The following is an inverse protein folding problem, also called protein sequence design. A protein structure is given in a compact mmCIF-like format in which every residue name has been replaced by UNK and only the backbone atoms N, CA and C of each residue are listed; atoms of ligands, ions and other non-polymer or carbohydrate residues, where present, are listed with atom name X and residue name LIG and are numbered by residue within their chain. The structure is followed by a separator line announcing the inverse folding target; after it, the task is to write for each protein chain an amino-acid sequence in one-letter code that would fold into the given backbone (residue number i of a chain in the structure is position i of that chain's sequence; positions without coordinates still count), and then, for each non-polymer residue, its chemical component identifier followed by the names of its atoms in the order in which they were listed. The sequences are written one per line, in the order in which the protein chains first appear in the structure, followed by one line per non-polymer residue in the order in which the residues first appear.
data_IF_206057862845
#
_entry.id   IF_206057862845
#
_cell.length_a   1.000
_cell.length_b   1.000
_cell.length_c   1.000
_cell.angle_alpha   90.00
_cell.angle_beta   90.00
_cell.angle_gamma   90.00
#
_symmetry.space_group_name_H-M   'P 1'
#
loop_
_entity.id
_entity.type
_entity.pdbx_description
1 polymer ?
#
# COMPACT_ATOMS: atom_id res chain seq x y z
N UNK A 1 -20.17 24.12 1.23
CA UNK A 1 -19.76 23.27 -0.38
C UNK A 1 -17.95 23.17 0.12
N UNK A 2 -17.36 24.30 0.19
CA UNK A 2 -16.41 24.85 -0.12
C UNK A 2 -14.90 24.00 1.34
N UNK A 3 -16.08 23.91 2.69
CA UNK A 3 -15.47 23.20 3.78
C UNK A 3 -14.94 21.84 3.33
N UNK A 4 -16.37 21.02 3.00
CA UNK A 4 -16.48 19.36 2.04
C UNK A 4 -15.28 19.00 1.46
N UNK A 5 -15.25 20.19 0.56
CA UNK A 5 -14.60 19.90 -0.91
C UNK A 5 -12.54 20.10 -0.29
N UNK A 6 -12.49 20.88 0.80
CA UNK A 6 -11.10 21.06 1.15
C UNK A 6 -11.41 19.74 2.30
N UNK A 7 -11.58 19.38 3.05
CA UNK A 7 -11.96 17.97 3.92
C UNK A 7 -11.43 17.24 2.87
N UNK A 8 -12.07 16.81 1.72
CA UNK A 8 -11.66 16.12 0.68
C UNK A 8 -10.33 15.86 0.48
N UNK A 9 -10.18 17.15 -0.08
CA UNK A 9 -8.79 17.42 -0.78
C UNK A 9 -7.69 16.55 0.47
N UNK A 10 -7.72 17.21 1.49
CA UNK A 10 -7.10 16.95 2.41
C UNK A 10 -6.69 15.89 3.04
N UNK A 11 -7.72 14.81 2.75
CA UNK A 11 -7.91 13.74 3.28
C UNK A 11 -7.22 12.50 1.95
N UNK A 12 -7.31 13.50 0.95
CA UNK A 12 -6.62 12.51 -0.21
C UNK A 12 -5.33 12.93 -0.31
N UNK A 13 -4.71 13.97 0.07
CA UNK A 13 -3.22 14.31 0.43
C UNK A 13 -2.77 13.23 1.57
N UNK A 14 -3.47 13.22 2.02
CA UNK A 14 -2.85 12.26 3.48
C UNK A 14 -2.60 10.95 3.24
N UNK A 15 -3.48 10.05 1.91
CA UNK A 15 -4.09 9.48 1.74
C UNK A 15 -2.11 9.10 0.90
N UNK A 16 -1.81 10.26 -0.10
CA UNK A 16 -0.74 10.15 -1.13
C UNK A 16 0.34 9.85 -0.01
N UNK A 17 0.52 10.23 0.76
CA UNK A 17 1.11 10.22 2.04
C UNK A 17 1.35 8.59 2.60
N UNK A 18 0.19 8.06 2.88
CA UNK A 18 0.59 6.86 3.96
C UNK A 18 0.52 5.81 2.42
N UNK A 19 0.13 6.29 1.17
CA UNK A 19 0.41 4.84 -0.09
C UNK A 19 1.78 4.65 -0.08
N UNK A 20 2.93 5.91 -0.30
CA UNK A 20 4.30 6.18 -0.28
C UNK A 20 4.70 5.47 0.54
N UNK A 21 4.42 5.70 1.80
CA UNK A 21 4.71 5.00 3.10
C UNK A 21 4.83 3.50 3.25
N UNK A 22 3.77 3.09 2.50
CA UNK A 22 3.40 1.03 2.19
C UNK A 22 4.73 1.22 1.26
N UNK A 23 4.82 1.65 -0.26
CA UNK A 23 5.52 1.82 -1.19
C UNK A 23 7.11 1.75 -0.74
N UNK A 24 7.51 2.08 0.14
CA UNK A 24 8.62 2.77 0.63
C UNK A 24 8.92 1.26 1.64
N UNK A 25 7.75 1.13 2.54
CA UNK A 25 7.82 -0.56 3.54
C UNK A 25 8.13 -1.67 2.50
N UNK A 26 7.43 -1.47 1.75
CA UNK A 26 7.25 -2.96 0.60
C UNK A 26 8.75 -3.13 -0.17
N UNK A 27 9.46 -1.90 -0.59
CA UNK A 27 10.44 -1.88 -1.10
C UNK A 27 11.76 -1.93 0.19
N UNK A 28 11.40 -1.42 1.88
CA UNK A 28 12.64 -2.03 2.17
C UNK A 28 12.39 -3.92 2.16
N UNK A 29 10.93 -3.95 2.75
CA UNK A 29 11.51 -5.61 2.75
C UNK A 29 11.78 -6.45 1.46
N UNK A 30 11.58 -5.69 0.13
CA UNK A 30 12.09 -6.64 -1.16
C UNK A 30 13.58 -6.56 -0.86
N UNK A 31 13.89 -5.54 0.04
CA UNK A 31 16.14 -4.97 -0.14
C UNK A 31 16.18 -6.14 0.60
N UNK A 32 15.71 -6.18 2.30
CA UNK A 32 16.35 -7.23 3.30
C UNK A 32 16.19 -8.87 2.26
N UNK A 33 15.00 -9.51 1.69
CA UNK A 33 14.83 -10.43 0.82
C UNK A 33 15.99 -10.65 0.29
N UNK A 34 16.74 -9.79 -0.99
CA UNK A 34 17.59 -9.58 -1.70
C UNK A 34 18.85 -9.69 -0.93
N UNK A 35 18.82 -8.99 0.07
CA UNK A 35 20.15 -9.04 0.93
C UNK A 35 20.34 -10.49 1.63
N UNK A 36 19.57 -11.17 1.79
CA UNK A 36 19.78 -12.86 2.35
C UNK A 36 19.90 -13.74 1.44
N UNK A 37 19.51 -13.78 0.00
CA UNK A 37 19.33 -13.63 -1.20
C UNK A 37 21.01 -13.68 -1.91
N UNK A 38 21.63 -12.94 -1.06
CA UNK A 38 22.92 -12.19 -1.53
C UNK A 38 23.97 -12.66 -0.56
N UNK A 39 23.71 -13.20 0.18
CA UNK A 39 24.38 -14.21 1.38
C UNK A 39 24.39 -16.04 0.98
N UNK A 40 24.87 -16.29 1.69
CA UNK A 40 25.27 -17.95 1.43
C UNK A 40 24.45 -18.09 2.48
N UNK A 41 22.79 -18.66 2.05
CA UNK A 41 22.03 -18.75 3.21
C UNK A 41 21.66 -20.55 2.71
N UNK A 42 20.95 -21.20 4.09
CA UNK A 42 20.24 -22.45 3.09
C UNK A 42 19.42 -22.83 2.55
N UNK A 43 19.92 -23.12 1.01
CA UNK A 43 19.05 -23.38 0.58
C UNK A 43 17.60 -23.79 0.40
N UNK A 44 17.11 -24.73 1.85
CA UNK A 44 16.07 -25.15 2.62
C UNK A 44 14.70 -23.98 2.77
N UNK A 45 15.71 -22.97 2.96
CA UNK A 45 14.72 -21.58 3.19
C UNK A 45 14.05 -20.86 1.99
N UNK A 46 15.03 -21.12 0.29
CA UNK A 46 14.60 -20.76 -1.07
C UNK A 46 12.95 -20.43 -0.87
N UNK A 47 12.31 -21.74 -0.98
CA UNK A 47 11.37 -21.99 -1.31
C UNK A 47 10.04 -20.79 -0.79
N UNK A 48 10.47 -20.74 1.07
CA UNK A 48 10.05 -19.54 1.61
C UNK A 48 10.21 -18.06 0.99
N UNK A 49 11.56 -17.92 0.86
CA UNK A 49 11.80 -16.81 0.86
C UNK A 49 10.96 -16.37 -1.17
N UNK A 50 11.17 -17.05 -1.63
CA UNK A 50 10.06 -16.79 -3.23
C UNK A 50 8.36 -16.64 -2.79
N UNK A 51 7.94 -17.67 -1.83
CA UNK A 51 6.72 -17.23 -1.41
C UNK A 51 6.46 -15.61 -0.71
N UNK A 52 7.31 -14.88 0.19
CA UNK A 52 7.56 -13.52 0.45
C UNK A 52 8.03 -13.07 -0.96
N UNK A 53 8.38 -12.89 -1.97
CA UNK A 53 8.78 -12.79 -3.24
C UNK A 53 7.39 -12.27 -4.03
N UNK A 54 6.76 -13.16 -4.20
CA UNK A 54 5.87 -13.26 -4.68
C UNK A 54 4.64 -12.41 -3.98
N UNK A 55 4.81 -12.35 -2.88
CA UNK A 55 3.73 -11.44 -2.15
C UNK A 55 3.75 -10.15 -2.09
N UNK A 56 5.53 -9.83 -2.00
CA UNK A 56 5.98 -8.25 -2.06
C UNK A 56 5.02 -8.12 -3.26
N UNK A 57 5.79 -8.72 -4.76
CA UNK A 57 4.81 -8.37 -5.82
C UNK A 57 3.29 -8.08 -6.31
N UNK A 58 2.73 -9.13 -5.52
CA UNK A 58 0.97 -8.70 -5.05
C UNK A 58 0.87 -7.44 -4.78
N UNK A 59 1.94 -6.47 -3.63
CA UNK A 59 1.29 -5.83 -3.18
C UNK A 59 1.73 -4.66 -4.16
N UNK A 60 2.81 -4.76 -4.62
CA UNK A 60 3.22 -3.71 -5.70
C UNK A 60 2.20 -3.29 -6.65
N UNK A 61 1.34 -4.42 -6.86
CA UNK A 61 0.13 -4.24 -7.84
C UNK A 61 -0.87 -3.54 -7.38
N UNK A 62 -1.10 -4.03 -5.80
CA UNK A 62 -1.86 -3.05 -5.11
C UNK A 62 -1.93 -2.34 -4.68
N UNK A 63 -0.76 -1.19 -4.36
CA UNK A 63 -0.17 0.04 -4.46
C UNK A 63 -0.58 0.57 -5.77
N UNK A 64 0.34 0.12 -6.59
CA UNK A 64 0.04 0.84 -7.92
C UNK A 64 -1.58 0.87 -8.41
N UNK A 65 -2.63 -0.21 -8.76
CA UNK A 65 -3.87 0.26 -8.07
C UNK A 65 -4.41 1.35 -7.27
N UNK A 66 -3.99 1.79 -6.34
CA UNK A 66 -4.25 2.48 -5.19
C UNK A 66 -3.77 4.04 -5.94
N UNK A 67 -2.62 3.56 -6.31
CA UNK A 67 -2.07 4.98 -6.65
C UNK A 67 -3.02 5.86 -8.10
N UNK A 68 -3.12 4.94 -8.77
CA UNK A 68 -4.17 4.95 -9.98
C UNK A 68 -5.79 5.45 -9.55
N UNK A 69 -6.17 4.70 -8.73
CA UNK A 69 -7.38 5.14 -8.26
C UNK A 69 -6.96 6.63 -7.87
N UNK A 70 -6.14 7.04 -6.37
CA UNK A 70 -5.86 8.35 -6.32
C UNK A 70 -5.91 9.26 -7.42
N UNK A 71 -5.10 8.77 -7.83
CA UNK A 71 -4.74 9.95 -9.20
C UNK A 71 -6.24 10.42 -10.00
N UNK A 72 -7.45 9.33 -10.27
CA UNK A 72 -8.52 9.78 -11.44
C UNK A 72 -9.51 10.33 -10.03
N UNK A 73 -9.16 9.97 -8.51
CA UNK A 73 -10.12 11.02 -7.60
C UNK A 73 -9.85 12.26 -7.53
N UNK A 74 -8.46 12.54 -7.47
CA UNK A 74 -7.82 14.03 -7.70
C UNK A 74 -8.43 14.83 -8.87
N UNK A 75 -8.59 13.94 -10.16
CA UNK A 75 -9.19 14.63 -11.70
C UNK A 75 -10.93 14.90 -11.42
N UNK A 76 -11.19 14.20 -10.28
CA UNK A 76 -12.91 14.24 -10.32
C UNK A 76 -12.94 15.34 -8.91
N UNK A 77 -12.17 15.63 -7.71
CA UNK A 77 -11.84 16.74 -7.34
C UNK A 77 -11.68 17.44 -7.92
N UNK A 78 -11.20 17.93 -8.37
CA UNK A 78 -10.42 19.33 -9.24
C UNK A 78 -11.74 19.88 -9.99
N UNK A 79 -12.56 19.02 -11.06
CA UNK A 79 -13.83 18.87 -11.49
C UNK A 79 -15.31 19.49 -11.11
N UNK A 80 -15.15 19.39 -9.20
CA UNK A 80 -16.97 19.33 -8.67
C UNK A 80 -16.64 21.00 -8.84
N UNK A 81 -17.99 21.30 -9.61
CA UNK A 81 -18.41 22.57 -9.51
C UNK A 81 -20.20 22.85 -9.15
N UNK A 82 -20.85 21.70 -8.81
CA UNK A 82 -21.98 21.54 -8.37
C UNK A 82 -21.80 20.22 -7.10
N UNK A 83 -23.63 20.51 -6.64
CA UNK A 83 -23.69 19.89 -5.10
C UNK A 83 -23.69 18.12 -5.55
N UNK A 84 -24.19 18.50 -7.13
CA UNK A 84 -23.98 16.62 -7.35
C UNK A 84 -22.98 15.98 -7.49
N UNK A 85 -21.77 16.92 -7.98
CA UNK A 85 -20.28 16.79 -7.96
C UNK A 85 -19.72 16.32 -6.89
N UNK A 86 -19.97 17.32 -5.83
CA UNK A 86 -19.75 16.93 -4.68
C UNK A 86 -20.46 15.68 -3.63
N UNK A 87 -21.57 15.11 -4.15
CA UNK A 87 -22.15 14.03 -3.56
C UNK A 87 -21.21 12.74 -3.98
N UNK A 88 -21.11 12.59 -5.51
CA UNK A 88 -20.33 11.75 -5.80
C UNK A 88 -18.71 11.52 -5.96
N UNK A 89 -17.99 13.08 -5.77
CA UNK A 89 -17.20 12.29 -4.90
C UNK A 89 -16.89 12.31 -3.27
N UNK A 90 -17.74 12.59 -2.66
CA UNK A 90 -18.16 12.04 -1.22
C UNK A 90 -18.25 10.29 -1.05
N UNK A 91 -19.15 9.88 -2.48
CA UNK A 91 -19.13 8.35 -2.41
C UNK A 91 -17.98 7.61 -2.86
N UNK A 92 -16.91 8.36 -4.06
CA UNK A 92 -15.82 7.75 -4.35
C UNK A 92 -14.52 7.78 -2.82
N UNK A 93 -15.18 9.09 -2.40
CA UNK A 93 -14.12 9.00 -0.90
C UNK A 93 -14.17 7.84 -0.31
N UNK A 94 -15.18 7.30 0.11
CA UNK A 94 -15.67 6.30 1.31
C UNK A 94 -15.28 4.82 0.37
N UNK A 95 -15.55 4.57 -1.16
CA UNK A 95 -15.25 3.50 -1.53
C UNK A 95 -13.40 3.18 -1.39
N UNK A 96 -12.56 4.74 -1.76
CA UNK A 96 -11.24 4.74 -1.73
C UNK A 96 -10.71 4.42 -0.43
N UNK A 97 -11.52 4.65 0.68
CA UNK A 97 -11.24 5.03 2.33
C UNK A 97 -11.13 3.22 2.44
N UNK A 98 -12.17 2.36 1.81
CA UNK A 98 -12.42 0.85 2.60
C UNK A 98 -11.41 0.00 1.90
N UNK A 99 -10.86 0.67 0.58
CA UNK A 99 -9.86 0.05 -0.33
C UNK A 99 -8.31 -0.50 -0.18
N UNK A 100 -8.22 1.07 0.26
CA UNK A 100 -6.83 1.34 1.16
C UNK A 100 -6.86 0.91 2.31
N UNK A 101 -7.89 0.70 3.24
CA UNK A 101 -7.82 0.07 4.56
C UNK A 101 -7.58 -1.36 4.13
N UNK A 102 -8.46 -2.14 3.84
CA UNK A 102 -8.05 -3.70 2.82
C UNK A 102 -6.50 -3.42 2.69
N UNK A 103 -5.96 -2.59 1.75
CA UNK A 103 -4.58 -3.00 1.29
C UNK A 103 -3.77 -2.50 2.58
N UNK A 104 -4.09 -2.02 3.50
CA UNK A 104 -3.13 -1.49 4.82
C UNK A 104 -3.19 -3.10 5.62
N UNK A 105 -4.50 -3.57 5.50
CA UNK A 105 -4.41 -5.01 6.33
C UNK A 105 -3.70 -6.11 5.45
N UNK A 106 -3.87 -5.88 4.72
CA UNK A 106 -3.21 -6.73 4.13
C UNK A 106 -1.82 -6.74 4.08
N UNK A 107 -1.11 -5.46 4.44
CA UNK A 107 0.24 -5.45 4.33
C UNK A 107 0.40 -5.56 5.70
N UNK A 108 -0.43 -4.96 6.49
CA UNK A 108 -0.19 -5.17 7.83
C UNK A 108 0.28 -6.99 8.39
N UNK A 109 -0.48 -7.74 7.61
CA UNK A 109 -0.35 -9.27 7.66
C UNK A 109 0.91 -9.81 7.26
N UNK A 110 1.12 -9.26 5.89
CA UNK A 110 2.97 -9.84 4.88
C UNK A 110 3.85 -8.90 5.88
N UNK A 111 3.63 -8.07 6.74
CA UNK A 111 4.91 -7.40 7.63
C UNK A 111 5.16 -8.08 8.38
N UNK A 112 3.47 -8.27 9.20
CA UNK A 112 3.91 -9.46 10.21
C UNK A 112 4.31 -10.58 10.19
N UNK A 113 3.44 -11.74 8.89
CA UNK A 113 4.49 -13.06 8.43
C UNK A 113 5.95 -13.18 8.37
N UNK A 114 6.57 -11.93 7.60
CA UNK A 114 7.42 -12.00 7.42
C UNK A 114 8.88 -11.52 8.15
N UNK A 115 8.30 -10.96 9.11
CA UNK A 115 9.28 -10.54 10.46
C UNK A 115 8.91 -11.74 11.25
N UNK A 116 8.17 -12.44 11.29
CA UNK A 116 7.97 -13.35 12.24
C UNK A 116 9.35 -14.74 11.58
N UNK A 117 9.11 -14.66 10.14
CA UNK A 117 9.98 -15.86 9.45
C UNK A 117 11.20 -15.01 9.82
N UNK A 118 11.56 -13.78 9.54
CA UNK A 118 12.71 -13.44 9.85
C UNK A 118 13.46 -13.78 10.86
N UNK A 119 12.58 -13.55 12.18
CA UNK A 119 13.18 -13.71 13.47
C UNK A 119 13.26 -15.33 13.57
N UNK A 120 12.76 -16.28 13.17
CA UNK A 120 12.68 -17.80 12.65
C UNK A 120 14.16 -18.10 12.27
N UNK A 121 14.30 -17.50 10.64
CA UNK A 121 14.92 -18.28 9.56
C UNK A 121 16.29 -17.73 9.83
N UNK A 122 16.26 -16.38 10.46
CA UNK A 122 17.71 -15.36 9.85
C UNK A 122 17.62 -14.34 11.23
N UNK A 123 17.82 -14.54 12.13
CA UNK A 123 18.11 -14.20 13.58
C UNK A 123 19.09 -12.79 13.01
N UNK A 124 20.15 -12.77 12.48
CA UNK A 124 21.00 -12.06 12.44
C UNK A 124 20.93 -10.65 11.19
N UNK A 125 19.51 -10.81 10.98
CA UNK A 125 19.06 -10.18 9.28
C UNK A 125 18.16 -8.73 10.11
#
# INVERSE_FOLDING_TARGET
MKDKLEELRAQQESRKYLLKVLEDENICFKLKLARILSTDFDRRELGRLEYFQSRFLKMDEQIALLRHEISEQQGVLASVQTMTGLKDATVSELMMERRFTMVQQHFDMLDADFRHYLRQSFPLV
#
